data_IF_216926444340
#
_entry.id   IF_216926444340
#
_cell.length_a   1.000
_cell.length_b   1.000
_cell.length_c   1.000
_cell.angle_alpha   90.00
_cell.angle_beta   90.00
_cell.angle_gamma   90.00
#
_symmetry.space_group_name_H-M   'P 1'
#
loop_
_entity.id
_entity.type
_entity.pdbx_description
1 polymer ?
#
# COMPACT_ATOMS: atom_id res chain seq x y z
N UNK A 1 17.60 -8.17 3.30
CA UNK A 1 15.91 -8.63 2.97
C UNK A 1 15.45 -7.39 2.60
N UNK A 2 14.52 -7.61 1.23
CA UNK A 2 13.99 -6.46 0.59
C UNK A 2 13.39 -5.53 2.12
N UNK A 3 13.49 -4.29 1.83
CA UNK A 3 12.93 -3.51 2.97
C UNK A 3 11.01 -3.50 1.76
N UNK A 4 10.56 -4.11 2.52
CA UNK A 4 8.97 -4.10 1.74
C UNK A 4 7.91 -2.95 2.24
N UNK A 5 7.07 -1.96 1.82
CA UNK A 5 6.55 -1.59 2.06
C UNK A 5 5.16 -1.61 3.38
N UNK A 6 5.32 -3.14 2.89
CA UNK A 6 3.86 -4.27 3.48
C UNK A 6 4.41 -5.25 4.26
N UNK A 7 3.50 -4.21 5.47
CA UNK A 7 3.86 -5.00 6.64
C UNK A 7 2.22 -6.35 7.13
N UNK A 8 3.14 -7.12 7.13
CA UNK A 8 2.02 -8.41 7.55
C UNK A 8 2.74 -9.12 9.62
N UNK A 9 1.78 -8.61 10.01
CA UNK A 9 1.72 -8.86 11.58
C UNK A 9 0.57 -9.22 12.16
N UNK A 10 0.45 -10.65 12.75
CA UNK A 10 -1.03 -11.30 13.54
C UNK A 10 -0.90 -10.01 14.55
N UNK A 11 -0.22 -9.17 15.14
CA UNK A 11 -0.97 -8.53 16.55
C UNK A 11 -0.96 -6.84 15.51
N UNK A 12 -0.52 -6.85 14.00
CA UNK A 12 -1.17 -5.84 13.59
C UNK A 12 -2.64 -6.15 12.33
N UNK A 13 -3.72 -5.82 13.11
CA UNK A 13 -4.67 -5.71 12.05
C UNK A 13 -4.97 -7.15 11.76
N UNK A 14 -4.79 -8.45 12.74
CA UNK A 14 -5.01 -9.70 12.58
C UNK A 14 -4.23 -9.89 11.24
N UNK A 15 -2.91 -9.48 10.56
CA UNK A 15 -2.34 -10.09 10.10
C UNK A 15 -3.03 -9.55 8.35
N UNK A 16 -3.76 -8.90 8.09
CA UNK A 16 -4.27 -8.09 7.26
C UNK A 16 -2.55 -7.20 6.43
N UNK A 17 -2.47 -7.42 5.13
CA UNK A 17 -1.55 -6.71 4.74
C UNK A 17 -1.40 -4.80 5.01
N UNK A 18 -1.02 -4.67 5.66
CA UNK A 18 -0.62 -2.99 6.25
C UNK A 18 0.22 -2.10 5.26
N UNK A 19 0.17 -1.14 4.97
CA UNK A 19 1.70 -0.43 4.67
C UNK A 19 2.23 -0.26 6.09
N UNK A 20 3.83 -0.24 6.04
CA UNK A 20 4.66 -0.23 6.94
C UNK A 20 4.42 0.97 7.59
N UNK A 21 4.76 0.80 9.47
CA UNK A 21 4.33 1.76 10.25
C UNK A 21 2.81 2.59 10.29
N UNK A 22 1.89 1.94 9.56
CA UNK A 22 0.59 2.03 9.51
C UNK A 22 -0.50 0.87 10.25
N UNK A 23 -1.94 1.72 10.27
CA UNK A 23 -2.93 0.47 10.38
C UNK A 23 -3.55 0.33 8.89
N UNK A 24 -3.38 1.13 7.95
CA UNK A 24 -4.14 1.20 6.70
C UNK A 24 -3.53 0.14 5.70
N UNK A 25 -4.99 -0.48 5.39
CA UNK A 25 -4.81 -1.72 4.35
C UNK A 25 -4.26 -1.86 3.15
N UNK A 26 -3.74 -2.19 2.56
CA UNK A 26 -2.83 -2.34 1.32
C UNK A 26 -4.27 -1.96 0.04
N UNK A 27 -5.17 -2.78 0.38
CA UNK A 27 -6.48 -2.79 -0.59
C UNK A 27 -7.10 -1.32 -0.71
N UNK A 28 -6.87 -0.77 0.42
CA UNK A 28 -7.65 0.90 0.45
C UNK A 28 -6.73 1.62 -0.73
N UNK A 29 -6.04 1.22 -0.92
CA UNK A 29 -5.38 2.38 -2.37
C UNK A 29 -5.96 1.85 -3.44
N UNK A 30 -6.79 0.74 -3.27
CA UNK A 30 -7.40 0.18 -5.16
C UNK A 30 -8.21 0.93 -4.76
N UNK A 31 -9.16 0.81 -3.74
CA UNK A 31 -10.60 1.42 -3.62
C UNK A 31 -10.62 3.13 -4.37
N UNK A 32 -9.46 3.68 -3.42
CA UNK A 32 -9.47 5.18 -3.99
C UNK A 32 -8.83 5.38 -5.23
N UNK A 33 -8.13 4.46 -5.86
CA UNK A 33 -7.66 4.62 -7.56
C UNK A 33 -8.81 4.48 -8.26
N UNK A 34 -10.18 3.61 -7.85
CA UNK A 34 -11.49 3.33 -8.59
C UNK A 34 -11.96 4.02 -8.14
N UNK A 35 -12.00 5.34 -7.81
CA UNK A 35 -13.04 6.43 -7.76
C UNK A 35 -12.27 7.30 -7.57
N UNK A 36 -13.77 8.92 -8.20
CA UNK A 36 -13.52 9.87 -8.54
C UNK A 36 -12.15 10.62 -7.46
N UNK A 37 -12.26 10.17 -6.50
CA UNK A 37 -10.99 10.82 -5.22
C UNK A 37 -9.81 10.92 -5.38
N UNK A 38 -9.16 9.76 -6.15
CA UNK A 38 -8.68 9.26 -6.85
C UNK A 38 -7.25 9.42 -5.61
N UNK A 39 -5.84 9.44 -6.11
CA UNK A 39 -4.56 8.76 -5.38
C UNK A 39 -4.69 10.13 -4.25
N UNK A 40 -4.96 11.77 -4.69
CA UNK A 40 -4.63 13.18 -3.61
C UNK A 40 -6.07 12.48 -2.22
N UNK A 41 -7.18 12.23 -2.40
CA UNK A 41 -8.00 11.88 -1.54
C UNK A 41 -7.49 11.27 -0.77
N UNK A 42 -6.76 10.15 -1.08
CA UNK A 42 -6.07 8.79 -0.03
C UNK A 42 -5.17 9.64 0.73
N UNK A 43 -4.29 10.31 -0.20
CA UNK A 43 -3.24 11.03 0.85
C UNK A 43 -3.69 11.64 1.90
N UNK A 44 -4.89 12.33 1.94
CA UNK A 44 -5.60 13.18 2.42
C UNK A 44 -6.20 12.80 3.72
N UNK A 45 -7.16 11.49 3.52
CA UNK A 45 -7.54 10.53 4.47
C UNK A 45 -6.77 9.78 4.99
N UNK A 46 -5.05 9.18 4.84
CA UNK A 46 -4.35 8.55 5.09
C UNK A 46 -2.77 9.16 5.13
N UNK A 47 -2.63 10.21 5.93
CA UNK A 47 -1.44 11.32 5.72
C UNK A 47 -0.16 10.12 6.70
N UNK A 48 -0.50 9.06 7.38
CA UNK A 48 0.19 8.61 8.01
C UNK A 48 1.38 7.16 6.54
N UNK A 49 0.63 7.15 5.20
CA UNK A 49 1.22 6.71 4.48
C UNK A 49 2.01 7.71 2.70
N UNK A 50 3.04 7.49 2.84
CA UNK A 50 3.87 8.50 2.37
C UNK A 50 4.11 7.95 0.52
N UNK A 51 4.08 9.28 -0.20
CA UNK A 51 4.11 9.37 -1.09
C UNK A 51 5.20 8.17 -1.71
N UNK A 52 6.36 7.64 -1.21
CA UNK A 52 7.79 7.31 -1.45
C UNK A 52 6.75 5.53 -1.03
N UNK A 53 6.12 5.20 -0.35
CA UNK A 53 5.62 3.73 0.00
C UNK A 53 4.42 4.04 -1.04
N UNK A 54 3.59 4.69 -1.68
CA UNK A 54 2.92 4.31 -2.47
C UNK A 54 4.34 3.91 -3.96
N UNK A 55 5.04 4.87 -4.15
CA UNK A 55 6.15 4.34 -5.36
C UNK A 55 6.42 3.05 -5.23
N UNK A 56 6.75 2.86 -4.05
CA UNK A 56 7.15 1.14 -3.52
C UNK A 56 6.60 0.42 -3.79
N UNK A 57 5.12 0.90 -3.40
CA UNK A 57 4.64 -0.31 -3.56
C UNK A 57 4.13 -0.76 -4.95
N UNK A 58 4.20 -0.27 -5.63
CA UNK A 58 3.82 0.21 -7.28
C UNK A 58 5.07 -0.55 -8.15
N UNK A 59 6.23 -0.64 -7.36
CA UNK A 59 7.27 -0.75 -7.89
C UNK A 59 7.30 -2.70 -7.89
N UNK A 60 6.67 -2.76 -6.51
CA UNK A 60 7.40 -4.12 -5.95
C UNK A 60 5.64 -5.22 -7.02
N UNK A 61 4.98 -4.24 -7.08
CA UNK A 61 3.52 -4.66 -8.01
C UNK A 61 3.96 -4.91 -9.56
N UNK A 62 4.67 -4.38 -10.11
CA UNK A 62 5.48 -4.21 -11.26
C UNK A 62 6.29 -5.42 -11.53
N UNK A 63 7.48 -5.18 -10.68
CA UNK A 63 8.13 -6.66 -10.76
C UNK A 63 7.26 -7.76 -10.64
N UNK A 64 6.67 -7.86 -9.91
CA UNK A 64 5.81 -9.13 -9.70
C UNK A 64 4.76 -9.66 -10.83
N UNK A 65 4.73 -8.56 -11.88
CA UNK A 65 3.52 -8.68 -12.23
C UNK A 65 4.07 -9.36 -14.27
N UNK A 66 5.45 -8.68 -13.96
CA UNK A 66 6.25 -8.86 -15.14
C UNK A 66 6.91 -9.88 -15.01
N UNK A 67 7.68 -10.42 -13.36
CA UNK A 67 8.05 -11.52 -13.46
C UNK A 67 6.76 -12.63 -13.80
N UNK A 68 5.72 -12.67 -13.59
CA UNK A 68 4.78 -13.92 -14.03
C UNK A 68 4.06 -13.65 -15.30
N UNK A 69 4.78 -12.65 -16.18
CA UNK A 69 4.43 -12.93 -17.81
C UNK A 69 5.21 -13.65 -18.46
#
# INVERSE_FOLDING_TARGET
MRDSVINVDPEVMSGTPVFKDTRVPIETIGYYMADDGGIEEFFDNFPGVSREQVIKLLEEVKEKVLAAA
#
